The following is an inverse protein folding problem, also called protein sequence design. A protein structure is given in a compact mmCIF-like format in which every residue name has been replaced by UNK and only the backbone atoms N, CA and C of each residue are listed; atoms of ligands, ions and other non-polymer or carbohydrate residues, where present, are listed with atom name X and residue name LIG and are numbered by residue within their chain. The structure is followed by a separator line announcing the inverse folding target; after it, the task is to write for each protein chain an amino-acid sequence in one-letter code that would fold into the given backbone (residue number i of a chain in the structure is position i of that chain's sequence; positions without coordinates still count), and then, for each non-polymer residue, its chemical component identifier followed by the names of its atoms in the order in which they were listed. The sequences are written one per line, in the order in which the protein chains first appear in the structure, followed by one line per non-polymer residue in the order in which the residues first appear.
data_IF_296664723325
#
_entry.id   IF_296664723325
#
_cell.length_a   1.000
_cell.length_b   1.000
_cell.length_c   1.000
_cell.angle_alpha   90.00
_cell.angle_beta   90.00
_cell.angle_gamma   90.00
#
_symmetry.space_group_name_H-M   'P 1'
#
loop_
_entity.id
_entity.type
_entity.pdbx_description
1 polymer ?
#
# COMPACT_ATOMS: atom_id res chain seq x y z
N UNK A 1 25.85 6.96 -17.40
CA UNK A 1 25.68 6.30 -16.06
C UNK A 1 24.56 5.47 -15.52
N UNK A 2 25.19 4.00 -15.14
CA UNK A 2 24.48 3.27 -14.59
C UNK A 2 23.80 3.51 -13.70
N UNK A 3 22.31 3.74 -13.67
CA UNK A 3 21.70 4.18 -12.14
C UNK A 3 21.57 2.59 -11.25
N UNK A 4 22.10 3.19 -9.81
CA UNK A 4 22.03 2.35 -8.96
C UNK A 4 21.42 1.68 -8.60
N UNK A 5 20.50 0.69 -9.37
CA UNK A 5 19.48 0.01 -8.54
C UNK A 5 19.47 -0.50 -7.45
N UNK A 6 20.98 -0.83 -7.10
CA UNK A 6 20.52 -1.41 -5.42
C UNK A 6 21.16 -0.43 -4.66
N UNK A 7 21.20 0.74 -4.82
CA UNK A 7 21.17 1.93 -4.03
C UNK A 7 19.82 2.46 -3.93
N UNK A 8 19.21 2.30 -4.84
CA UNK A 8 17.60 2.98 -4.97
C UNK A 8 16.50 1.85 -3.45
N UNK A 9 17.01 0.32 -4.13
CA UNK A 9 16.32 -0.36 -3.71
C UNK A 9 17.02 -0.82 -1.82
N UNK A 10 18.15 -0.85 -1.77
CA UNK A 10 18.10 -0.04 -0.08
C UNK A 10 17.73 1.01 0.66
N UNK A 11 17.54 2.08 0.16
CA UNK A 11 16.85 3.47 0.80
C UNK A 11 15.47 3.21 0.58
N UNK A 12 14.86 2.50 -0.35
CA UNK A 12 13.23 2.29 0.32
C UNK A 12 13.34 1.05 0.89
N UNK A 13 14.42 0.47 1.35
CA UNK A 13 14.09 -0.62 1.90
C UNK A 13 14.53 0.06 3.54
N UNK A 14 15.74 0.82 3.71
CA UNK A 14 15.71 1.18 5.21
C UNK A 14 14.54 2.46 5.51
N UNK A 15 14.18 3.47 4.78
CA UNK A 15 13.00 3.95 4.89
C UNK A 15 12.42 2.71 5.41
N UNK A 16 11.46 1.69 4.83
CA UNK A 16 10.91 0.73 5.17
C UNK A 16 11.05 0.42 6.76
N UNK A 17 12.28 -0.13 7.16
CA UNK A 17 12.80 -0.51 8.52
C UNK A 17 12.87 0.97 9.41
N UNK A 18 13.01 1.71 9.14
CA UNK A 18 13.29 3.01 9.84
C UNK A 18 11.86 3.77 10.72
N UNK A 19 10.73 3.61 9.61
CA UNK A 19 9.69 4.22 9.86
C UNK A 19 8.83 3.51 11.01
N UNK A 20 8.61 4.46 11.56
CA UNK A 20 7.42 4.65 13.20
C UNK A 20 5.52 3.88 12.67
N UNK A 21 5.67 4.72 11.05
CA UNK A 21 4.55 4.59 10.70
C UNK A 21 3.95 4.24 9.18
N UNK A 22 3.28 3.75 8.56
CA UNK A 22 2.98 3.37 7.31
C UNK A 22 2.77 4.91 6.32
N UNK A 23 2.51 6.07 7.16
CA UNK A 23 2.18 7.29 6.44
C UNK A 23 3.36 8.13 6.49
N UNK A 24 4.21 7.50 7.01
CA UNK A 24 5.54 8.82 7.16
C UNK A 24 6.41 7.64 6.03
N UNK A 25 6.75 6.60 6.29
CA UNK A 25 7.36 5.50 5.25
C UNK A 25 6.52 6.16 3.85
N UNK A 26 5.39 6.37 3.48
CA UNK A 26 4.63 6.70 1.77
C UNK A 26 5.22 8.30 1.53
N UNK A 27 5.11 8.99 3.01
CA UNK A 27 5.86 10.68 2.47
C UNK A 27 7.47 10.36 2.20
N UNK A 28 8.39 9.45 3.02
CA UNK A 28 9.71 9.09 2.45
C UNK A 28 9.76 8.68 1.26
N UNK A 29 8.93 7.86 0.68
CA UNK A 29 8.53 7.37 -0.76
C UNK A 29 8.78 8.67 -1.77
N UNK A 30 7.94 9.34 -1.24
CA UNK A 30 7.01 10.71 -2.39
C UNK A 30 8.37 11.39 -2.42
N UNK A 31 9.29 12.03 -1.53
CA UNK A 31 10.53 12.89 -1.51
C UNK A 31 11.46 12.02 -2.09
N UNK A 32 11.76 10.58 -1.68
CA UNK A 32 12.69 9.63 -2.62
C UNK A 32 12.83 10.15 -4.16
N UNK A 33 11.29 9.77 -4.42
CA UNK A 33 11.13 9.67 -5.68
C UNK A 33 11.48 10.91 -6.27
N UNK A 34 11.10 12.07 -6.20
CA UNK A 34 10.74 13.44 -6.10
C UNK A 34 12.62 14.03 -6.93
N UNK A 35 13.72 13.28 -5.54
CA UNK A 35 14.96 13.52 -5.78
C UNK A 35 15.99 13.00 -6.25
N UNK A 36 15.33 11.45 -6.48
CA UNK A 36 15.77 10.09 -7.64
C UNK A 36 15.37 10.58 -9.17
N UNK A 37 14.56 11.68 -9.47
CA UNK A 37 14.15 11.12 -11.04
C UNK A 37 14.63 12.75 -11.62
N UNK A 38 14.64 13.35 -10.56
CA UNK A 38 15.43 14.67 -10.89
C UNK A 38 14.91 15.73 -10.01
N UNK A 39 15.40 17.38 -10.26
CA UNK A 39 15.67 18.25 -9.84
C UNK A 39 14.57 18.90 -9.53
N UNK A 40 14.11 19.76 -8.62
CA UNK A 40 12.66 20.63 -8.63
C UNK A 40 11.79 20.05 -9.17
N UNK A 41 11.33 18.47 -8.49
CA UNK A 41 10.19 17.64 -8.96
C UNK A 41 9.42 17.95 -7.66
N UNK A 42 7.78 17.85 -7.59
CA UNK A 42 7.46 17.84 -6.36
C UNK A 42 6.69 16.50 -6.98
N UNK A 43 6.38 15.48 -5.88
CA UNK A 43 5.51 13.91 -5.90
C UNK A 43 4.45 13.84 -5.32
N UNK A 44 3.68 13.30 -5.49
CA UNK A 44 2.37 12.81 -4.97
C UNK A 44 2.52 11.31 -5.11
N UNK A 45 1.63 10.72 -4.49
CA UNK A 45 1.09 9.02 -4.16
C UNK A 45 0.03 8.91 -3.92
N UNK A 46 -0.80 8.84 -5.24
CA UNK A 46 -2.39 8.71 -5.11
C UNK A 46 -2.58 7.49 -4.84
N UNK A 47 -3.61 6.54 -4.50
CA UNK A 47 -3.94 5.66 -3.79
C UNK A 47 -5.79 5.29 -3.66
N UNK A 48 -6.10 4.13 -4.00
CA UNK A 48 -7.81 3.61 -3.97
C UNK A 48 -8.24 3.35 -2.44
N UNK A 49 -8.82 4.71 -1.80
CA UNK A 49 -9.54 4.11 -0.53
C UNK A 49 -10.62 4.45 -0.59
N UNK A 50 -11.54 3.07 -0.58
CA UNK A 50 -13.08 2.74 -0.51
C UNK A 50 -13.48 3.27 -2.03
N UNK A 51 -12.75 2.81 -2.78
CA UNK A 51 -13.01 2.94 -4.68
C UNK A 51 -12.85 4.37 -4.94
N UNK A 52 -12.56 5.31 -4.07
CA UNK A 52 -12.27 6.93 -4.69
C UNK A 52 -10.62 6.74 -4.60
N UNK A 53 -10.02 7.76 -5.62
CA UNK A 53 -8.29 8.48 -5.63
C UNK A 53 -8.27 9.01 -4.19
N UNK A 54 -7.42 8.99 -3.53
CA UNK A 54 -6.99 9.92 -2.70
C UNK A 54 -5.49 10.04 -2.52
N UNK A 55 -4.67 11.21 -2.44
CA UNK A 55 -3.15 11.50 -2.27
C UNK A 55 -3.53 10.78 -0.35
N UNK A 56 -2.47 9.68 -0.41
CA UNK A 56 -2.26 9.19 0.82
C UNK A 56 -0.63 9.65 1.36
N UNK A 57 0.73 10.04 0.32
CA UNK A 57 1.58 11.15 0.47
C UNK A 57 2.13 11.80 -0.51
N UNK A 58 2.10 13.09 -0.18
CA UNK A 58 3.07 13.81 -1.03
C UNK A 58 4.14 14.48 -0.72
N UNK A 59 5.61 14.75 -1.33
CA UNK A 59 6.52 15.73 -1.17
C UNK A 59 6.79 17.16 -0.66
N UNK A 60 5.52 17.29 -1.15
CA UNK A 60 5.40 18.89 -0.78
C UNK A 60 3.84 19.35 -1.32
N UNK A 61 3.48 20.56 -0.55
CA UNK A 61 1.63 20.73 -0.97
C UNK A 61 1.71 21.29 -2.23
N UNK A 62 2.61 21.58 -2.86
CA UNK A 62 2.03 21.44 -4.55
C UNK A 62 1.69 20.14 -5.28
N UNK A 63 2.23 19.34 -4.99
CA UNK A 63 2.02 18.06 -5.80
C UNK A 63 0.00 17.11 -4.85
N UNK A 64 0.27 17.64 -4.13
CA UNK A 64 -1.15 17.39 -3.02
C UNK A 64 -2.36 18.38 -3.66
N UNK A 65 -1.88 19.49 -4.11
CA UNK A 65 -2.98 20.56 -4.89
C UNK A 65 -3.16 19.98 -6.10
N UNK A 66 -1.62 19.82 -7.05
CA UNK A 66 -2.10 19.17 -8.87
C UNK A 66 -3.08 18.41 -8.79
N UNK A 67 -2.60 16.94 -7.32
CA UNK A 67 -3.85 15.67 -7.27
C UNK A 67 -5.04 15.78 -7.15
N UNK A 68 -5.43 17.20 -6.16
CA UNK A 68 -6.87 17.45 -5.67
C UNK A 68 -7.40 17.93 -7.58
N UNK A 69 -6.83 18.52 -8.12
CA UNK A 69 -7.32 18.82 -9.39
C UNK A 69 -7.98 18.15 -10.26
N UNK A 70 -7.10 16.89 -10.36
CA UNK A 70 -7.64 15.43 -10.76
C UNK A 70 -8.78 14.76 -10.46
N UNK A 71 -8.95 14.56 -9.34
CA UNK A 71 -10.13 14.20 -8.38
C UNK A 71 -11.24 14.73 -8.52
N UNK A 72 -11.38 15.99 -8.23
CA UNK A 72 -12.49 16.57 -8.83
C UNK A 72 -12.76 16.63 -9.90
N UNK A 73 -11.88 17.08 -10.91
CA UNK A 73 -12.33 16.94 -12.88
C UNK A 73 -12.50 15.26 -12.93
N UNK A 74 -12.57 14.21 -12.00
CA UNK A 74 -12.51 13.07 -12.44
C UNK A 74 -11.31 12.56 -13.52
N UNK A 75 -10.54 13.24 -13.89
CA UNK A 75 -10.08 13.18 -14.90
C UNK A 75 -8.39 13.76 -15.08
N UNK A 76 -7.62 13.20 -15.87
CA UNK A 76 -5.91 13.37 -16.07
C UNK A 76 -5.63 12.41 -15.78
N UNK A 77 -3.87 12.64 -15.97
CA UNK A 77 -2.82 11.81 -15.88
C UNK A 77 -2.78 11.16 -14.86
N UNK A 78 -2.95 11.09 -13.70
CA UNK A 78 -2.96 10.16 -12.64
C UNK A 78 -3.77 9.52 -12.67
N UNK A 79 -5.51 9.36 -13.38
CA UNK A 79 -6.42 8.46 -12.79
C UNK A 79 -6.61 7.93 -14.59
N UNK A 80 -5.69 8.23 -15.05
CA UNK A 80 -5.15 7.83 -15.96
C UNK A 80 -4.30 6.37 -16.33
N UNK A 81 -3.22 6.80 -15.46
CA UNK A 81 -2.21 5.75 -15.17
C UNK A 81 -2.54 4.72 -14.29
N UNK A 82 -3.30 5.27 -13.28
CA UNK A 82 -4.00 4.25 -12.51
C UNK A 82 -4.97 3.04 -13.22
N UNK A 83 -5.84 3.62 -14.51
CA UNK A 83 -7.06 2.52 -15.53
C UNK A 83 -6.04 1.92 -15.73
N UNK A 84 -5.48 2.53 -16.86
CA UNK A 84 -4.99 1.79 -17.69
C UNK A 84 -3.68 1.09 -17.19
N UNK A 85 -2.98 1.28 -16.52
CA UNK A 85 -1.96 0.50 -16.23
C UNK A 85 -0.25 0.72 -16.99
N UNK A 86 -0.68 2.08 -17.72
CA UNK A 86 0.43 2.77 -18.73
C UNK A 86 1.16 3.70 -17.82
N UNK A 87 2.61 4.33 -17.77
CA UNK A 87 2.87 5.29 -17.84
C UNK A 87 2.04 6.57 -18.43
N UNK A 88 2.15 8.00 -18.12
CA UNK A 88 1.35 8.79 -18.69
C UNK A 88 2.13 9.74 -18.40
N UNK A 89 2.39 10.40 -19.70
CA UNK A 89 3.48 12.15 -19.77
C UNK A 89 2.46 13.03 -20.43
N UNK A 90 3.05 14.56 -19.80
CA UNK A 90 2.53 15.65 -20.67
C UNK A 90 3.81 16.58 -20.45
N UNK A 91 4.27 16.66 -21.74
CA UNK A 91 5.18 17.29 -21.79
C UNK A 91 5.37 19.00 -21.65
N UNK A 92 4.49 19.73 -21.95
CA UNK A 92 4.00 21.14 -21.91
C UNK A 92 2.61 21.37 -21.51
N UNK A 93 1.85 21.46 -20.08
CA UNK A 93 0.80 21.90 -19.92
C UNK A 93 0.00 22.98 -20.54
N UNK A 94 1.05 23.80 -21.08
CA UNK A 94 0.23 24.74 -21.83
C UNK A 94 -0.19 24.65 -23.31
N UNK A 95 0.03 23.14 -24.21
CA UNK A 95 -0.26 22.91 -24.95
C UNK A 95 -1.58 22.16 -24.74
N UNK A 96 -2.25 22.41 -23.74
CA UNK A 96 -3.71 21.57 -23.56
C UNK A 96 -4.05 20.73 -24.50
N UNK A 97 -3.81 19.66 -24.96
CA UNK A 97 -3.29 18.90 -25.75
C UNK A 97 -4.69 17.34 -25.37
N UNK A 98 -4.31 16.95 -24.27
CA UNK A 98 -5.05 15.97 -23.95
C UNK A 98 -6.10 16.26 -22.35
N UNK A 99 -5.78 16.94 -21.67
CA UNK A 99 -6.90 16.86 -20.56
C UNK A 99 -7.06 18.79 -20.05
N UNK A 100 -7.31 19.42 -21.08
CA UNK A 100 -7.29 21.08 -21.15
C UNK A 100 -7.10 21.72 -19.74
N UNK A 101 -8.58 21.33 -19.03
CA UNK A 101 -8.74 21.87 -18.03
C UNK A 101 -7.70 21.31 -17.16
N UNK A 102 -7.42 20.35 -16.35
CA UNK A 102 -6.38 19.86 -16.23
C UNK A 102 -4.88 20.43 -16.07
N UNK A 103 -4.73 20.39 -17.23
CA UNK A 103 -3.41 21.07 -17.82
C UNK A 103 -3.45 23.16 -17.68
N UNK A 104 -4.82 23.34 -17.23
CA UNK A 104 -4.90 24.36 -17.53
C UNK A 104 -4.87 24.62 -15.59
N UNK A 105 -5.54 24.12 -14.98
CA UNK A 105 -5.58 24.20 -13.46
C UNK A 105 -3.77 24.10 -13.15
N UNK A 106 -3.48 22.51 -13.43
CA UNK A 106 -2.15 22.87 -13.21
C UNK A 106 -0.72 23.93 -13.45
N UNK A 107 -1.08 24.25 -14.83
CA UNK A 107 -0.05 25.48 -14.79
C UNK A 107 -0.42 26.82 -14.03
N UNK A 108 -1.46 27.06 -13.45
CA UNK A 108 -1.77 28.04 -12.54
C UNK A 108 -1.18 28.10 -11.13
N UNK A 109 -1.07 26.49 -10.96
CA UNK A 109 0.03 26.30 -9.72
C UNK A 109 1.62 26.17 -10.03
N UNK A 110 2.18 26.79 -11.62
CA UNK A 110 2.83 26.61 -11.66
C UNK A 110 3.75 25.39 -12.26
N UNK A 111 3.00 24.35 -12.72
CA UNK A 111 3.20 22.89 -13.17
C UNK A 111 3.33 23.39 -14.63
N UNK A 112 4.20 23.42 -15.28
CA UNK A 112 4.49 22.76 -16.85
C UNK A 112 4.70 21.52 -17.35
N UNK A 113 5.57 20.84 -16.68
CA UNK A 113 5.12 19.36 -16.99
C UNK A 113 4.96 18.48 -16.28
N UNK A 114 4.24 16.91 -16.47
CA UNK A 114 4.16 16.45 -15.23
C UNK A 114 4.17 14.73 -15.77
N UNK A 115 4.12 13.75 -15.13
CA UNK A 115 4.38 12.33 -15.46
C UNK A 115 3.87 11.36 -14.31
N UNK A 116 2.87 10.32 -14.80
CA UNK A 116 2.50 9.27 -14.20
C UNK A 116 2.76 7.84 -14.29
N UNK A 117 2.77 7.29 -13.20
CA UNK A 117 3.16 5.48 -13.36
C UNK A 117 2.06 5.33 -12.49
N UNK A 118 1.77 3.70 -12.65
CA UNK A 118 1.02 3.14 -11.85
C UNK A 118 1.64 2.56 -10.83
N UNK A 119 0.69 2.00 -9.96
CA UNK A 119 1.92 1.68 -8.92
C UNK A 119 0.88 0.36 -8.72
N UNK A 120 1.63 -1.03 -8.10
CA UNK A 120 1.39 -2.48 -8.87
C UNK A 120 1.30 -3.12 -7.32
N UNK A 121 0.50 -4.08 -6.71
CA UNK A 121 0.49 -4.68 -5.66
C UNK A 121 0.37 -6.48 -6.31
N UNK A 122 0.51 -7.37 -5.90
CA UNK A 122 0.10 -8.42 -6.35
C UNK A 122 0.02 -7.92 -8.16
N UNK A 123 0.25 -7.78 -9.22
CA UNK A 123 0.14 -7.64 -10.17
C UNK A 123 -1.35 -6.54 -10.57
N UNK A 124 -2.07 -6.48 -9.46
CA UNK A 124 -3.37 -5.06 -9.16
C UNK A 124 -3.01 -3.68 -9.25
N UNK A 125 -3.75 -3.24 -10.17
CA UNK A 125 -2.96 -1.56 -9.83
C UNK A 125 -3.58 -0.89 -8.64
N UNK A 126 -2.79 -0.26 -7.30
CA UNK A 126 -3.67 -0.38 -6.34
C UNK A 126 -3.20 1.24 -6.46
N UNK A 127 -2.17 1.81 -6.88
CA UNK A 127 -2.42 3.73 -7.13
C UNK A 127 -1.69 4.03 -8.56
N UNK A 128 -0.89 5.52 -7.85
CA UNK A 128 -0.22 5.88 -9.08
C UNK A 128 1.38 6.76 -8.62
N UNK A 129 2.50 7.12 -9.35
CA UNK A 129 3.46 7.97 -8.30
C UNK A 129 3.32 8.55 -9.28
N UNK A 130 2.81 10.09 -9.07
CA UNK A 130 2.84 10.97 -10.00
C UNK A 130 4.20 12.06 -9.56
N UNK A 131 5.04 12.66 -10.84
CA UNK A 131 5.85 13.93 -10.90
C UNK A 131 5.32 14.86 -11.89
N UNK A 132 5.63 15.73 -10.82
CA UNK A 132 5.14 17.60 -11.60
C UNK A 132 6.28 18.27 -11.50
N UNK A 133 6.79 18.78 -12.60
CA UNK A 133 7.89 20.02 -12.41
C UNK A 133 7.40 21.05 -13.30
N UNK A 134 7.87 22.52 -12.55
CA UNK A 134 7.65 23.29 -13.36
C UNK A 134 8.70 24.19 -14.48
N UNK A 135 9.72 23.19 -15.00
CA UNK A 135 10.09 23.33 -16.46
C UNK A 135 8.82 22.43 -17.48
N UNK A 136 8.69 22.64 -18.84
CA UNK A 136 8.48 21.91 -19.83
C UNK A 136 9.18 20.75 -19.60
N UNK A 137 8.86 19.74 -20.89
CA UNK A 137 9.25 18.70 -21.21
C UNK A 137 10.63 18.28 -19.89
N UNK A 138 10.78 18.22 -18.51
CA UNK A 138 11.34 18.20 -17.52
C UNK A 138 11.74 15.99 -17.56
N UNK A 139 10.38 15.47 -18.29
CA UNK A 139 10.84 14.29 -17.95
C UNK A 139 11.16 13.83 -19.73
N UNK A 140 12.78 13.46 -19.63
CA UNK A 140 12.78 12.79 -20.97
C UNK A 140 13.02 11.57 -21.09
N UNK A 141 13.92 11.04 -21.95
CA UNK A 141 13.78 9.44 -21.42
C UNK A 141 14.85 8.97 -20.55
N UNK A 142 15.82 9.42 -20.03
CA UNK A 142 16.32 9.02 -18.87
C UNK A 142 15.29 9.39 -17.65
N UNK A 143 14.67 10.51 -17.59
CA UNK A 143 14.12 10.68 -16.37
C UNK A 143 12.59 9.55 -16.54
N UNK A 144 12.19 9.75 -17.58
CA UNK A 144 11.08 8.73 -17.65
C UNK A 144 11.34 7.28 -16.93
N UNK A 145 12.65 6.77 -17.74
CA UNK A 145 13.00 5.58 -17.08
C UNK A 145 13.42 5.20 -15.56
N UNK A 146 14.06 6.09 -15.01
CA UNK A 146 14.26 6.44 -13.57
C UNK A 146 12.91 6.74 -12.80
N UNK A 147 12.18 7.05 -13.45
CA UNK A 147 11.26 7.00 -12.32
C UNK A 147 10.22 5.70 -12.89
N UNK A 148 10.25 5.19 -13.63
CA UNK A 148 9.86 3.63 -14.16
C UNK A 148 9.81 2.53 -13.45
N UNK A 149 11.60 2.83 -12.82
CA UNK A 149 12.54 1.76 -12.38
C UNK A 149 12.06 2.10 -10.58
N UNK A 150 11.94 3.39 -10.50
CA UNK A 150 11.73 3.77 -8.99
C UNK A 150 9.79 3.25 -8.77
N UNK A 151 9.18 3.36 -9.63
CA UNK A 151 7.55 2.81 -9.74
C UNK A 151 7.92 1.52 -9.60
N UNK A 152 8.76 0.53 -10.07
CA UNK A 152 8.68 -1.09 -10.06
C UNK A 152 8.99 -1.35 -8.82
N UNK A 153 9.80 -0.75 -8.19
CA UNK A 153 10.92 -0.96 -6.91
C UNK A 153 9.78 -0.71 -5.67
N UNK A 154 9.48 0.33 -5.59
CA UNK A 154 8.40 0.67 -5.21
C UNK A 154 7.29 0.01 -4.43
N UNK A 155 6.88 -0.48 -5.94
CA UNK A 155 5.12 -1.54 -5.87
C UNK A 155 5.77 -2.92 -4.92
N UNK A 156 6.97 -3.13 -4.78
CA UNK A 156 7.29 -3.89 -4.06
C UNK A 156 7.08 -4.05 -2.87
N UNK A 157 7.82 -2.72 -2.15
CA UNK A 157 8.08 -2.28 -0.56
C UNK A 157 6.54 -1.90 -0.81
N UNK A 158 5.83 -1.63 -1.09
CA UNK A 158 4.34 -1.03 -0.94
C UNK A 158 3.73 -2.05 -0.42
N UNK A 159 3.77 -3.19 -1.32
CA UNK A 159 2.91 -4.42 -1.37
C UNK A 159 2.96 -5.27 0.41
N UNK A 160 4.90 -5.06 0.67
CA UNK A 160 5.18 -5.08 2.24
C UNK A 160 3.93 -4.16 2.95
N UNK A 161 4.21 -3.22 2.52
CA UNK A 161 3.69 -2.20 3.69
C UNK A 161 2.25 -2.30 4.30
N UNK A 162 1.68 -2.18 3.07
CA UNK A 162 0.14 -2.69 2.98
C UNK A 162 -0.09 -4.11 3.24
N UNK A 163 0.41 -5.26 3.30
CA UNK A 163 0.47 -6.85 4.59
C UNK A 163 0.44 -6.44 5.75
N UNK A 164 1.45 -5.59 5.85
CA UNK A 164 1.74 -5.41 7.33
C UNK A 164 0.74 -4.88 8.25
N UNK A 165 0.56 -3.56 7.56
CA UNK A 165 -0.70 -2.35 7.78
C UNK A 165 -1.76 -3.46 8.08
N UNK A 166 -2.48 -4.47 7.21
CA UNK A 166 -3.46 -5.56 7.06
C UNK A 166 -3.56 -6.19 8.25
N UNK A 167 -2.40 -7.06 8.65
CA UNK A 167 -2.02 -7.71 9.90
C UNK A 167 -2.04 -7.12 10.83
N UNK A 168 -1.73 -5.83 11.28
CA UNK A 168 -2.06 -4.64 12.24
C UNK A 168 -3.16 -4.76 12.81
N UNK A 169 -3.86 -4.31 12.10
CA UNK A 169 -5.25 -4.23 11.80
C UNK A 169 -6.04 -5.70 12.60
N UNK A 170 -5.96 -6.40 12.04
CA UNK A 170 -6.29 -7.83 12.47
C UNK A 170 -5.92 -8.29 13.62
N UNK A 171 -4.81 -8.05 14.09
CA UNK A 171 -4.59 -8.14 15.42
C UNK A 171 -4.90 -7.96 16.44
N UNK A 172 -5.64 -6.17 16.08
CA UNK A 172 -6.34 -5.54 17.22
C UNK A 172 -7.58 -5.95 16.86
N UNK A 173 -8.44 -6.48 15.81
CA UNK A 173 -9.88 -6.83 15.77
C UNK A 173 -9.62 -8.47 16.63
N UNK A 174 -8.26 -9.22 16.53
CA UNK A 174 -8.94 -10.18 17.33
C UNK A 174 -8.94 -9.94 19.05
N UNK A 175 -7.44 -8.72 19.62
CA UNK A 175 -7.19 -8.60 20.83
C UNK A 175 -9.16 -7.96 21.50
N UNK A 176 -9.24 -7.37 20.93
CA UNK A 176 -10.35 -6.45 21.46
C UNK A 176 -12.03 -8.00 21.28
N UNK A 177 -11.76 -8.83 20.29
CA UNK A 177 -12.83 -9.79 20.44
C UNK A 177 -12.43 -10.77 21.39
N UNK A 178 -11.69 -10.70 22.06
CA UNK A 178 -10.93 -11.49 23.25
C UNK A 178 -11.44 -10.96 24.44
N UNK A 179 -11.34 -9.42 24.84
CA UNK A 179 -11.56 -8.34 25.38
C UNK A 179 -12.97 -8.93 25.58
N UNK A 180 -13.99 -8.66 24.76
CA UNK A 180 -15.45 -8.57 24.62
C UNK A 180 -15.97 -9.88 25.28
N UNK A 181 -14.95 -10.75 24.73
CA UNK A 181 -15.71 -12.16 25.05
C UNK A 181 -15.61 -12.27 26.92
N UNK A 182 -14.43 -11.66 27.34
CA UNK A 182 -14.53 -12.23 28.72
C UNK A 182 -15.14 -11.33 29.74
N UNK A 183 -15.34 -9.61 28.69
CA UNK A 183 -16.29 -8.69 29.80
C UNK A 183 -17.72 -9.50 29.88
N UNK A 184 -18.26 -10.60 28.29
CA UNK A 184 -19.37 -10.75 28.39
C UNK A 184 -20.00 -11.95 29.34
N UNK A 185 -18.71 -13.01 29.48
CA UNK A 185 -18.18 -14.05 30.69
C UNK A 185 -18.66 -14.04 32.17
N UNK A 186 -17.55 -12.41 32.00
CA UNK A 186 -18.08 -11.62 33.26
C UNK A 186 -19.35 -11.04 34.16
N UNK A 187 -19.99 -10.66 32.98
CA UNK A 187 -21.61 -10.13 33.13
C UNK A 187 -22.30 -11.25 33.12
N UNK A 188 -22.19 -12.16 32.63
CA UNK A 188 -23.00 -13.49 32.38
C UNK A 188 -22.67 -14.07 34.03
N UNK A 189 -21.98 -14.25 34.45
CA UNK A 189 -21.46 -15.05 35.54
C UNK A 189 -21.89 -13.82 37.10
N UNK A 190 -22.17 -12.54 36.67
CA UNK A 190 -22.64 -11.59 37.62
C UNK A 190 -24.30 -11.93 37.58
N UNK A 191 -24.94 -11.85 36.63
CA UNK A 191 -26.19 -11.76 36.27
C UNK A 191 -27.32 -13.31 36.76
N UNK A 192 -26.30 -14.51 36.98
CA UNK A 192 -26.74 -15.78 37.52
C UNK A 192 -26.26 -16.03 38.90
N UNK A 193 -26.44 -15.90 39.66
CA UNK A 193 -26.12 -16.03 41.25
C UNK A 193 -27.05 -17.69 41.19
N UNK A 194 -26.80 -18.49 40.69
CA UNK A 194 -27.50 -19.97 41.68
C UNK A 194 -28.05 -20.96 40.52
N UNK A 195 -27.69 -20.97 39.15
CA UNK A 195 -28.00 -21.80 37.83
C UNK A 195 -26.76 -22.24 37.76
N UNK A 196 -25.97 -23.68 37.45
CA UNK A 196 -24.94 -24.21 36.63
C UNK A 196 -25.64 -24.42 35.58
N UNK A 197 -25.07 -23.07 34.54
CA UNK A 197 -24.94 -23.58 33.15
C UNK A 197 -24.09 -24.79 32.62
N UNK A 198 -24.74 -25.50 32.02
CA UNK A 198 -23.80 -26.75 31.03
C UNK A 198 -22.88 -25.94 30.53
N UNK A 199 -21.54 -26.42 30.45
CA UNK A 199 -20.85 -25.88 29.61
C UNK A 199 -21.16 -26.40 27.97
N UNK A 200 -20.66 -25.50 27.10
CA UNK A 200 -21.10 -25.64 25.71
C UNK A 200 -19.89 -27.05 25.62
N UNK A 201 -20.59 -27.64 25.56
CA UNK A 201 -19.93 -28.55 24.18
C UNK A 201 -18.26 -27.94 23.25
N UNK A 202 -17.11 -28.31 23.79
CA UNK A 202 -16.29 -27.98 22.92
C UNK A 202 -15.77 -28.14 21.39
N UNK A 203 -16.21 -27.28 20.55
CA UNK A 203 -16.31 -27.30 19.27
C UNK A 203 -15.49 -28.21 18.22
N UNK A 204 -15.65 -28.86 17.53
CA UNK A 204 -14.69 -29.82 17.17
C UNK A 204 -13.46 -29.66 16.51
N UNK A 205 -13.44 -28.44 16.16
CA UNK A 205 -11.59 -27.66 16.16
C UNK A 205 -10.56 -27.66 17.11
N UNK A 206 -11.24 -28.03 18.36
CA UNK A 206 -10.09 -28.24 19.39
C UNK A 206 -9.84 -29.35 20.08
N UNK A 207 -10.60 -30.55 19.59
CA UNK A 207 -9.87 -31.83 19.89
C UNK A 207 -8.46 -32.24 19.56
N UNK A 208 -7.69 -32.67 20.60
CA UNK A 208 -6.47 -32.71 19.85
C UNK A 208 -7.05 -34.22 19.88
N UNK A 209 -5.93 -35.03 18.68
CA UNK A 209 -6.51 -36.22 17.81
C UNK A 209 -5.54 -37.26 18.85
N UNK A 210 -6.55 -38.10 18.91
CA UNK A 210 -5.99 -39.38 19.90
C UNK A 210 -5.00 -39.78 18.85
N UNK A 211 -3.61 -40.27 18.92
CA UNK A 211 -2.70 -41.19 18.38
C UNK A 211 -3.49 -42.14 18.45
N UNK A 212 -4.19 -43.21 17.73
CA UNK A 212 -4.35 -44.55 17.82
C UNK A 212 -2.88 -45.11 17.75
N UNK A 213 -2.28 -45.39 18.77
CA UNK A 213 -0.89 -46.82 19.23
C UNK A 213 -2.08 -48.26 18.50
N UNK A 214 -1.32 -48.64 17.85
CA UNK A 214 -2.60 -50.18 17.60
C UNK A 214 -0.62 -50.82 17.90
N UNK A 215 -1.08 -51.40 19.27
CA UNK A 215 -0.35 -52.26 19.72
C UNK A 215 -0.96 -53.72 19.06
N UNK A 216 0.63 -53.98 18.84
CA UNK A 216 0.39 -55.52 17.59
C UNK A 216 1.02 -56.43 18.68
N UNK A 217 0.33 -57.05 19.69
CA UNK A 217 0.86 -57.98 20.35
C UNK A 217 1.36 -59.60 19.51
N UNK A 218 1.75 -60.04 19.60
CA UNK A 218 2.47 -60.85 18.34
C UNK A 218 3.12 -61.92 19.63
N UNK A 219 1.85 -63.08 19.49
CA UNK A 219 2.15 -64.11 20.82
C UNK A 219 3.05 -64.92 19.53
N UNK A 220 4.66 -65.47 20.65
CA UNK A 220 5.22 -66.39 20.14
C UNK A 220 4.99 -68.10 20.44
N UNK A 221 4.64 -68.84 19.89
CA UNK A 221 4.80 -70.21 20.06
C UNK A 221 6.03 -70.94 20.76
N UNK A 222 6.03 -71.56 21.71
CA UNK A 222 6.56 -72.33 22.72
C UNK A 222 7.27 -73.64 21.88
N UNK A 223 8.77 -73.90 22.05
CA UNK A 223 9.21 -75.04 21.86
C UNK A 223 8.50 -76.56 22.44
N UNK A 224 8.51 -77.21 21.68
CA UNK A 224 8.63 -78.72 21.54
C UNK A 224 9.74 -79.05 20.96
#
# INVERSE_FOLDING_TARGET
MVTDAGGELKELHDALVNTESVDQFLHDMAVLAARLVGTDLSCGMTMRSNGRPATVACSDPVAATVDAVQYELDNGPCLHAMRDGHMVRIDDTADKARWPEFERRAASHGIRSCLALPLRSEGRRVGALNLYARAASAFGAAEAQRAADFAENASGVLTLAIRLASYAVLIEQLRSSLVSRTVIDQALGVIMPGRTVPRPAPSPCCAPRRSTATSNSATLPAPS
#
